data_IF_074298477278
#
_entry.id   IF_074298477278
#
_cell.length_a   1.000
_cell.length_b   1.000
_cell.length_c   1.000
_cell.angle_alpha   90.00
_cell.angle_beta   90.00
_cell.angle_gamma   90.00
#
_symmetry.space_group_name_H-M   'P 1'
#
loop_
_entity.id
_entity.type
_entity.pdbx_description
1 polymer ?
#
# COMPACT_ATOMS: atom_id res chain seq x y z
N UNK A 1 -4.26 -26.38 17.84
CA UNK A 1 -4.01 -25.54 18.63
C UNK A 1 -3.94 -24.24 18.45
N UNK A 2 -4.27 -23.47 19.35
CA UNK A 2 -5.02 -21.62 18.53
C UNK A 2 -3.63 -21.16 19.35
N UNK A 3 -3.10 -20.65 18.41
CA UNK A 3 -1.78 -19.53 19.08
C UNK A 3 -2.63 -18.47 19.37
N UNK A 4 -2.42 -17.59 20.88
CA UNK A 4 -2.55 -16.78 21.29
C UNK A 4 -2.85 -15.31 20.36
N UNK A 5 -4.08 -14.90 20.52
CA UNK A 5 -4.28 -13.84 19.68
C UNK A 5 -3.81 -12.76 20.65
N UNK A 6 -2.86 -12.23 20.21
CA UNK A 6 -2.24 -10.89 20.96
C UNK A 6 -3.12 -9.89 21.43
N UNK A 7 -3.01 -9.18 22.05
CA UNK A 7 -3.33 -8.08 22.76
C UNK A 7 -4.48 -6.75 21.98
N UNK A 8 -5.16 -6.33 22.48
CA UNK A 8 -5.87 -5.12 21.39
C UNK A 8 -4.25 -4.20 21.49
N UNK A 9 -4.03 -4.12 20.29
CA UNK A 9 -3.22 -2.54 20.66
C UNK A 9 -3.38 -1.34 21.23
N UNK A 10 -3.04 -1.03 22.06
CA UNK A 10 -3.98 0.36 22.33
C UNK A 10 -3.47 1.39 21.47
N UNK A 11 -4.59 2.41 21.28
CA UNK A 11 -4.78 3.37 20.15
C UNK A 11 -4.00 4.30 20.13
N UNK A 12 -2.99 4.66 19.06
CA UNK A 12 -1.88 5.76 19.10
C UNK A 12 -2.24 6.83 20.00
N UNK A 13 -1.20 7.21 20.09
CA UNK A 13 -1.76 9.64 20.45
C UNK A 13 -1.31 9.54 19.03
N UNK A 14 -1.89 9.80 18.15
CA UNK A 14 -1.45 10.40 16.34
C UNK A 14 -1.51 12.04 16.71
N UNK A 15 -1.12 12.69 17.76
CA UNK A 15 -1.26 14.39 18.03
C UNK A 15 0.07 15.01 17.52
N UNK A 16 0.85 14.28 17.11
CA UNK A 16 2.06 14.82 16.66
C UNK A 16 2.38 14.45 15.04
N UNK A 17 1.90 13.81 14.07
CA UNK A 17 2.26 13.39 13.10
C UNK A 17 1.96 13.81 11.58
N UNK A 18 1.27 15.28 11.96
CA UNK A 18 1.03 16.25 10.80
C UNK A 18 0.69 15.42 9.64
N UNK A 19 0.45 14.47 9.27
CA UNK A 19 0.05 13.98 7.30
C UNK A 19 1.17 13.16 6.88
N UNK A 20 2.52 12.96 7.82
CA UNK A 20 3.65 12.18 7.46
C UNK A 20 3.73 11.24 8.04
N UNK A 21 4.69 10.20 7.98
CA UNK A 21 5.19 9.09 8.64
C UNK A 21 6.92 9.28 8.77
N UNK A 22 7.18 8.56 10.13
CA UNK A 22 8.78 8.31 10.72
C UNK A 22 8.70 7.14 11.36
N UNK A 23 9.86 6.71 10.81
CA UNK A 23 10.17 5.27 11.08
C UNK A 23 11.36 5.38 11.47
N UNK A 24 11.97 5.12 12.90
CA UNK A 24 13.49 5.36 13.21
C UNK A 24 14.18 4.03 13.82
N UNK A 25 14.80 3.62 13.33
CA UNK A 25 15.85 2.20 13.84
C UNK A 25 14.77 1.19 14.15
N UNK A 26 13.60 0.85 13.63
CA UNK A 26 13.20 -0.32 14.00
C UNK A 26 13.54 -1.45 13.78
N UNK A 27 12.99 -2.37 14.56
CA UNK A 27 13.26 -4.00 14.54
C UNK A 27 12.40 -4.57 14.99
N UNK A 28 11.65 -5.56 14.16
CA UNK A 28 10.53 -6.61 14.39
C UNK A 28 11.25 -8.00 14.13
N UNK A 29 10.82 -9.17 15.10
CA UNK A 29 11.37 -10.36 15.16
C UNK A 29 9.80 -10.92 15.40
N UNK A 30 10.04 -12.66 14.69
CA UNK A 30 9.04 -13.56 15.34
C UNK A 30 9.92 -14.71 15.85
N UNK A 31 9.71 -14.52 17.12
CA UNK A 31 10.51 -15.71 17.86
C UNK A 31 11.83 -15.20 17.50
N UNK A 32 13.00 -16.40 16.72
CA UNK A 32 14.41 -16.76 16.20
C UNK A 32 14.23 -15.60 14.56
N UNK A 33 12.94 -15.70 14.21
CA UNK A 33 12.69 -15.01 13.04
C UNK A 33 13.28 -13.27 12.97
N UNK A 34 14.25 -13.04 12.53
CA UNK A 34 14.18 -11.12 12.50
C UNK A 34 14.01 -10.63 11.13
N UNK A 35 12.51 -10.18 11.09
CA UNK A 35 11.99 -9.92 10.22
C UNK A 35 12.85 -8.47 9.59
N UNK A 36 12.91 -7.53 10.58
CA UNK A 36 13.40 -6.38 10.04
C UNK A 36 14.21 -6.02 11.36
N UNK A 37 15.41 -5.80 10.64
CA UNK A 37 16.80 -5.02 11.51
C UNK A 37 17.09 -3.29 11.32
N UNK A 38 16.96 -2.71 12.34
CA UNK A 38 17.24 -0.85 12.31
C UNK A 38 17.09 -0.48 10.96
N UNK A 39 15.34 -0.33 10.29
CA UNK A 39 14.87 0.12 9.35
C UNK A 39 14.42 1.75 10.14
N UNK A 40 15.60 2.58 9.06
CA UNK A 40 15.10 3.79 9.62
C UNK A 40 14.36 4.55 8.07
N UNK A 41 13.08 5.15 7.64
CA UNK A 41 12.70 5.78 6.68
C UNK A 41 11.13 6.92 7.24
N UNK A 42 11.36 7.64 5.90
CA UNK A 42 10.80 8.66 6.64
C UNK A 42 9.79 9.14 4.93
N UNK A 43 8.72 9.18 5.04
CA UNK A 43 7.67 9.77 4.41
C UNK A 43 6.68 11.40 4.57
N UNK A 44 7.32 11.97 4.01
CA UNK A 44 6.64 13.75 3.86
C UNK A 44 5.15 13.76 3.90
N UNK A 45 4.52 14.80 4.19
CA UNK A 45 3.30 14.68 3.63
C UNK A 45 2.75 14.90 2.21
N UNK A 46 1.74 13.98 1.40
CA UNK A 46 1.47 13.77 0.30
C UNK A 46 2.61 13.66 -0.77
N UNK A 47 3.05 12.94 0.03
CA UNK A 47 4.30 11.51 -0.66
C UNK A 47 4.13 10.32 -1.10
N UNK A 48 4.71 9.77 -1.94
CA UNK A 48 4.45 8.58 -2.20
C UNK A 48 6.22 8.00 -2.00
N UNK A 49 5.91 7.56 -1.20
CA UNK A 49 7.49 6.47 -0.90
C UNK A 49 7.26 4.97 -1.44
N UNK A 50 8.23 4.22 -2.52
CA UNK A 50 7.86 2.81 -2.68
C UNK A 50 8.82 2.16 -1.54
N UNK A 51 8.12 1.10 -1.20
CA UNK A 51 9.62 0.28 -0.15
C UNK A 51 9.51 -0.85 -1.36
N UNK A 52 10.60 -1.24 -1.70
CA UNK A 52 11.03 -2.01 -2.84
C UNK A 52 12.19 -3.26 -2.28
N UNK A 53 11.88 -4.37 -2.58
CA UNK A 53 12.85 -5.45 -2.25
C UNK A 53 12.32 -7.03 -2.08
N UNK A 54 12.79 -8.01 -2.06
CA UNK A 54 12.54 -9.50 -2.23
C UNK A 54 11.47 -10.03 -1.68
N UNK A 55 10.46 -10.69 -1.93
CA UNK A 55 9.72 -11.55 -1.20
C UNK A 55 10.13 -12.24 0.27
N UNK A 56 9.47 -11.55 1.28
CA UNK A 56 9.83 -12.25 2.45
C UNK A 56 10.74 -11.66 3.33
N UNK A 57 11.31 -10.24 2.63
CA UNK A 57 12.13 -9.08 3.44
C UNK A 57 11.72 -8.52 4.50
N UNK A 58 10.20 -8.33 4.78
CA UNK A 58 9.83 -7.88 5.73
C UNK A 58 8.98 -6.65 5.63
N UNK A 59 8.79 -6.31 4.12
CA UNK A 59 7.52 -5.03 3.51
C UNK A 59 6.31 -4.87 4.23
N UNK A 60 5.82 -6.26 4.63
CA UNK A 60 4.24 -6.28 4.79
C UNK A 60 4.17 -5.69 6.48
N UNK A 61 4.98 -6.54 7.01
CA UNK A 61 5.55 -6.06 8.36
C UNK A 61 5.94 -4.77 9.11
N UNK A 62 6.71 -3.74 7.82
CA UNK A 62 6.68 -2.48 8.26
C UNK A 62 5.15 -1.92 7.93
N UNK A 63 4.34 -2.21 6.80
CA UNK A 63 3.62 -1.59 6.90
C UNK A 63 2.36 -1.68 7.86
N UNK A 64 2.18 -3.20 8.39
CA UNK A 64 1.85 -3.82 9.46
C UNK A 64 2.32 -2.66 10.89
N UNK A 65 3.19 -2.07 10.78
CA UNK A 65 3.53 -1.72 12.04
C UNK A 65 3.28 -0.24 12.41
N UNK A 66 2.98 0.49 10.27
CA UNK A 66 3.10 1.72 10.75
C UNK A 66 1.38 1.96 10.70
N UNK A 67 0.57 0.78 10.29
CA UNK A 67 -0.85 1.17 10.80
C UNK A 67 -1.57 0.85 12.17
N UNK A 68 -0.26 0.06 12.82
CA UNK A 68 -0.76 0.23 14.65
C UNK A 68 -0.91 -0.94 14.32
N UNK A 69 -1.15 -2.00 13.34
CA UNK A 69 -1.65 -3.31 14.12
C UNK A 69 -0.64 -4.42 14.35
N UNK A 70 0.76 -3.99 14.38
CA UNK A 70 1.78 -4.96 15.47
C UNK A 70 2.82 -3.72 16.06
N UNK A 71 3.46 -3.93 17.19
CA UNK A 71 4.45 -3.04 17.74
C UNK A 71 5.33 -3.48 17.36
N UNK A 72 6.61 -2.66 17.41
CA UNK A 72 7.97 -2.57 17.26
C UNK A 72 8.52 -3.29 17.97
N UNK A 73 9.37 -4.36 17.97
CA UNK A 73 10.68 -4.62 19.02
C UNK A 73 11.12 -3.22 19.94
N UNK A 74 12.09 -2.68 18.96
CA UNK A 74 12.85 -1.41 19.09
C UNK A 74 12.90 -0.53 18.24
N UNK A 75 12.75 0.97 18.70
CA UNK A 75 12.98 1.99 17.50
C UNK A 75 11.23 2.29 18.18
N UNK A 76 10.96 3.45 17.05
CA UNK A 76 10.09 4.09 16.75
C UNK A 76 9.00 4.61 15.54
N UNK A 77 7.53 4.62 15.63
CA UNK A 77 6.74 4.19 14.06
C UNK A 77 5.67 5.42 14.94
N UNK A 78 5.81 6.68 14.07
CA UNK A 78 5.17 8.04 14.63
C UNK A 78 4.42 7.80 12.60
N UNK A 79 3.04 8.07 12.59
CA UNK A 79 2.51 8.00 11.34
C UNK A 79 0.87 8.27 11.82
N UNK A 80 -0.01 9.31 11.14
CA UNK A 80 -1.15 9.35 10.93
C UNK A 80 -1.96 7.68 10.74
N UNK A 81 -3.88 8.46 10.94
CA UNK A 81 -4.40 7.34 10.87
C UNK A 81 -4.36 6.43 9.25
N UNK A 82 -4.06 5.30 9.07
CA UNK A 82 -3.75 4.89 7.79
C UNK A 82 -5.17 3.67 7.42
N UNK A 83 -5.14 3.89 5.91
CA UNK A 83 -5.71 2.97 5.20
C UNK A 83 -4.81 1.68 4.80
N UNK A 84 -5.27 0.17 5.10
CA UNK A 84 -4.34 -0.75 4.79
C UNK A 84 -4.99 -1.24 3.06
N UNK A 85 -4.36 -1.44 2.25
CA UNK A 85 -4.99 -2.56 1.57
C UNK A 85 -3.81 -3.76 1.57
N UNK A 86 -4.28 -4.48 2.39
CA UNK A 86 -3.50 -5.88 2.40
C UNK A 86 -2.54 -6.43 1.35
N UNK A 87 -2.12 -7.36 1.17
CA UNK A 87 -1.67 -8.26 -0.20
C UNK A 87 -2.76 -9.15 -0.36
N UNK A 88 -3.53 -9.83 0.22
CA UNK A 88 -4.98 -10.65 0.35
C UNK A 88 -5.39 -9.48 -0.24
N UNK A 89 -7.03 -9.75 -0.97
CA UNK A 89 -7.76 -8.81 -1.34
C UNK A 89 -9.00 -8.62 0.17
N UNK A 90 -9.07 -9.35 1.21
CA UNK A 90 -9.24 -9.45 2.17
C UNK A 90 -10.84 -9.35 2.03
N UNK A 91 -11.92 -9.83 0.84
CA UNK A 91 -13.15 -9.28 1.24
C UNK A 91 -14.01 -10.01 1.56
N UNK A 92 -15.05 -9.61 2.49
CA UNK A 92 -15.55 -9.75 3.57
C UNK A 92 -16.90 -11.29 2.28
N UNK A 93 -16.48 -12.01 2.68
CA UNK A 93 -17.62 -13.44 1.44
C UNK A 93 -18.75 -13.46 1.29
N UNK A 94 -19.54 -12.64 2.54
CA UNK A 94 -20.76 -12.68 2.33
C UNK A 94 -21.35 -11.21 2.37
N UNK A 95 -20.48 -10.15 2.07
CA UNK A 95 -20.82 -8.94 1.16
C UNK A 95 -20.87 -8.54 -0.71
N UNK A 96 -21.19 -8.48 -1.51
CA UNK A 96 -21.38 -8.17 -2.88
C UNK A 96 -20.24 -7.54 -3.02
N UNK A 97 -19.58 -7.22 -4.04
CA UNK A 97 -18.51 -6.22 -4.31
C UNK A 97 -18.72 -4.79 -3.86
N UNK A 98 -19.72 -3.92 -4.31
CA UNK A 98 -20.51 -3.08 -3.88
C UNK A 98 -20.39 -2.50 -2.72
N UNK A 99 -21.13 -3.48 -1.80
CA UNK A 99 -20.80 -3.50 -0.09
C UNK A 99 -19.50 -3.60 0.17
N UNK A 100 -18.80 -4.21 -0.36
CA UNK A 100 -17.39 -4.68 -0.28
C UNK A 100 -16.58 -3.19 -0.41
N UNK A 101 -16.55 -2.84 -1.39
CA UNK A 101 -16.02 -1.40 -1.31
C UNK A 101 -16.24 0.19 -0.82
N UNK A 102 -18.13 -0.10 -0.66
CA UNK A 102 -18.13 0.97 0.18
C UNK A 102 -18.59 0.77 1.92
N UNK A 103 -17.77 -0.47 2.15
CA UNK A 103 -16.96 -1.04 3.67
C UNK A 103 -16.88 0.00 4.61
N UNK A 104 -16.07 0.73 3.70
CA UNK A 104 -14.92 1.42 5.09
C UNK A 104 -15.95 2.80 5.40
N UNK A 105 -16.53 3.14 4.27
CA UNK A 105 -17.27 4.33 4.75
C UNK A 105 -18.29 4.03 5.60
N UNK A 106 -18.79 2.65 5.30
CA UNK A 106 -19.75 2.00 6.96
C UNK A 106 -19.37 2.17 7.71
N UNK A 107 -17.86 1.74 8.04
CA UNK A 107 -17.48 1.79 9.87
C UNK A 107 -17.05 3.17 9.81
N UNK A 108 -17.23 4.53 8.62
CA UNK A 108 -16.91 5.89 9.39
C UNK A 108 -18.27 6.25 9.45
N UNK A 109 -19.38 5.54 9.60
CA UNK A 109 -21.02 5.82 10.03
C UNK A 109 -21.46 6.40 8.31
N UNK A 110 -21.32 6.58 7.35
CA UNK A 110 -22.14 6.59 6.33
C UNK A 110 -23.40 5.77 6.06
N UNK A 111 -24.30 6.07 5.98
CA UNK A 111 -25.55 5.17 5.45
C UNK A 111 -24.83 4.53 4.05
N UNK A 112 -25.90 3.21 4.51
CA UNK A 112 -25.64 1.79 3.43
C UNK A 112 -25.90 2.74 2.02
N UNK A 113 -26.96 3.70 1.79
CA UNK A 113 -27.31 4.09 0.24
C UNK A 113 -26.23 4.59 0.04
N UNK A 114 -25.88 5.63 0.73
CA UNK A 114 -25.07 6.80 0.85
C UNK A 114 -23.49 6.26 0.05
N UNK A 115 -23.03 5.03 1.13
CA UNK A 115 -21.74 4.42 0.98
C UNK A 115 -21.77 3.82 -0.55
N UNK A 116 -22.95 3.00 -0.94
CA UNK A 116 -23.19 1.99 -1.99
C UNK A 116 -23.04 3.38 -3.25
N UNK A 117 -23.80 4.62 -3.09
CA UNK A 117 -23.41 5.63 -3.97
C UNK A 117 -22.08 6.05 -4.72
N UNK A 118 -21.83 6.38 -3.58
CA UNK A 118 -19.98 7.35 -3.86
C UNK A 118 -19.18 5.58 -4.00
N UNK A 119 -19.56 4.31 -3.87
CA UNK A 119 -18.25 3.31 -4.15
C UNK A 119 -19.38 3.15 -5.82
N UNK A 120 -20.05 3.10 -6.58
CA UNK A 120 -20.36 3.08 -7.65
C UNK A 120 -19.97 4.26 -8.65
N UNK A 121 -19.73 5.19 -8.13
CA UNK A 121 -19.00 6.54 -9.10
C UNK A 121 -17.57 5.82 -9.39
N UNK A 122 -17.49 5.05 -9.19
CA UNK A 122 -16.06 4.36 -9.15
C UNK A 122 -15.65 3.02 -9.91
N UNK A 123 -16.92 2.42 -10.44
CA UNK A 123 -16.66 0.87 -10.56
C UNK A 123 -16.21 1.02 -12.07
N UNK A 124 -16.84 1.68 -13.22
CA UNK A 124 -16.72 2.27 -14.92
C UNK A 124 -15.02 2.28 -14.28
N UNK A 125 -14.37 3.29 -13.68
CA UNK A 125 -13.06 3.66 -13.44
C UNK A 125 -12.04 2.11 -13.30
N UNK A 126 -12.65 1.69 -12.71
CA UNK A 126 -11.96 0.84 -11.97
C UNK A 126 -12.51 -0.75 -12.92
N UNK A 127 -13.06 -0.77 -13.74
CA UNK A 127 -13.10 -1.63 -14.73
C UNK A 127 -13.92 -2.98 -14.02
N UNK A 128 -15.53 -2.80 -13.01
CA UNK A 128 -16.17 -3.42 -12.24
C UNK A 128 -17.57 -3.51 -12.83
N UNK A 129 -17.72 -2.12 -13.65
CA UNK A 129 -19.08 -2.62 -14.57
C UNK A 129 -19.52 -3.49 -14.57
N UNK A 130 -20.85 -3.51 -14.28
CA UNK A 130 -22.09 -4.83 -14.28
C UNK A 130 -22.04 -5.82 -13.35
N UNK A 131 -20.82 -5.71 -12.49
CA UNK A 131 -20.55 -6.80 -11.11
C UNK A 131 -20.37 -6.49 -10.03
N UNK A 132 -21.48 -5.21 -9.37
CA UNK A 132 -21.95 -4.13 -8.23
C UNK A 132 -22.24 -5.92 -7.26
N UNK A 133 -23.04 -6.49 -7.90
CA UNK A 133 -24.13 -7.68 -7.19
C UNK A 133 -23.13 -8.48 -7.10
N UNK A 134 -21.95 -8.94 -7.59
CA UNK A 134 -20.79 -10.24 -7.66
C UNK A 134 -20.80 -10.58 -6.24
N UNK A 135 -20.88 -11.48 -5.43
CA UNK A 135 -20.18 -11.46 -4.38
C UNK A 135 -18.65 -12.32 -4.52
N UNK A 136 -17.20 -12.18 -3.71
CA UNK A 136 -16.02 -12.46 -3.98
C UNK A 136 -15.43 -13.82 -4.63
N UNK A 137 -16.42 -14.96 -4.45
CA UNK A 137 -15.98 -16.39 -5.11
C UNK A 137 -16.48 -16.07 -6.55
N UNK A 138 -17.18 -15.10 -7.20
CA UNK A 138 -18.04 -14.67 -8.67
C UNK A 138 -16.98 -13.98 -9.54
N UNK A 139 -15.96 -13.46 -8.63
CA UNK A 139 -14.78 -12.38 -9.16
C UNK A 139 -14.02 -12.72 -9.64
N UNK A 140 -13.08 -12.64 -11.03
CA UNK A 140 -11.60 -13.09 -10.81
C UNK A 140 -10.58 -12.53 -9.62
N UNK A 141 -9.55 -13.06 -9.53
CA UNK A 141 -9.07 -12.52 -8.31
C UNK A 141 -8.16 -10.96 -8.53
N UNK A 142 -7.62 -10.81 -10.39
CA UNK A 142 -7.84 -9.24 -10.10
C UNK A 142 -9.12 -7.99 -9.90
N UNK A 143 -9.87 -8.83 -10.00
CA UNK A 143 -11.17 -8.00 -9.91
C UNK A 143 -11.65 -7.69 -8.59
N UNK A 144 -11.37 -9.04 -7.94
CA UNK A 144 -11.04 -8.88 -5.92
C UNK A 144 -10.18 -8.35 -5.69
N UNK A 145 -9.06 -7.99 -6.32
CA UNK A 145 -7.65 -7.02 -6.25
C UNK A 145 -8.28 -5.23 -6.45
N UNK A 146 -9.04 -5.26 -7.33
CA UNK A 146 -9.93 -3.61 -7.75
C UNK A 146 -10.75 -3.50 -6.67
N UNK A 147 -11.14 -4.14 -6.37
CA UNK A 147 -12.60 -4.21 -5.35
C UNK A 147 -12.06 -3.44 -3.83
N UNK A 148 -11.25 -4.28 -3.58
CA UNK A 148 -10.50 -3.96 -2.03
C UNK A 148 -9.19 -2.43 -2.69
N UNK A 149 -8.80 -2.34 -3.57
CA UNK A 149 -7.87 -0.90 -3.36
C UNK A 149 -9.10 0.20 -3.66
N UNK A 150 -10.25 0.04 -4.60
CA UNK A 150 -11.25 0.85 -3.93
C UNK A 150 -11.92 1.03 -2.68
N UNK A 151 -12.07 0.20 -2.27
CA UNK A 151 -12.26 -0.04 -0.88
C UNK A 151 -11.61 1.28 0.00
N UNK A 152 -9.87 0.91 -0.33
CA UNK A 152 -8.75 1.26 0.64
C UNK A 152 -9.13 3.42 0.31
N UNK A 153 -8.84 3.45 -1.10
CA UNK A 153 -8.89 4.69 -1.14
C UNK A 153 -10.58 5.02 -0.77
N UNK A 154 -11.64 4.59 -0.55
CA UNK A 154 -12.97 5.22 -0.31
C UNK A 154 -12.52 5.47 1.06
N UNK A 155 -11.69 4.79 2.01
CA UNK A 155 -11.25 5.11 3.39
C UNK A 155 -11.04 6.53 4.09
N UNK A 156 -10.92 7.33 3.21
CA UNK A 156 -10.81 8.72 3.00
C UNK A 156 -9.48 9.08 3.97
N UNK A 157 -8.75 8.19 4.66
CA UNK A 157 -7.34 8.50 5.25
C UNK A 157 -6.17 9.12 4.80
N UNK A 158 -5.78 10.23 4.90
CA UNK A 158 -4.18 10.91 4.49
C UNK A 158 -3.22 9.92 3.93
N UNK A 159 -3.07 8.94 5.06
CA UNK A 159 -2.33 8.00 4.51
C UNK A 159 -2.44 6.58 4.37
N UNK A 160 -2.03 6.11 3.24
CA UNK A 160 -2.81 5.03 1.79
C UNK A 160 -1.80 3.69 2.20
N UNK A 161 -1.22 2.72 2.90
CA UNK A 161 -0.72 1.78 3.11
C UNK A 161 -1.04 0.59 1.94
N UNK A 162 -0.06 0.66 0.88
CA UNK A 162 -0.52 -0.34 -0.65
C UNK A 162 0.31 -1.48 -0.28
N UNK A 163 -0.33 -2.71 0.09
CA UNK A 163 0.95 -4.38 -0.41
C UNK A 163 0.43 -4.65 -1.41
N UNK A 164 1.66 -4.50 -2.49
CA UNK A 164 1.75 -5.45 -4.08
C UNK A 164 -0.28 -4.70 -4.66
N UNK A 165 0.12 -3.46 -4.80
CA UNK A 165 -1.59 -3.35 -4.95
C UNK A 165 -2.11 -3.77 -6.42
N UNK A 166 -0.72 -4.17 -7.36
CA UNK A 166 -0.93 -4.64 -8.65
C UNK A 166 -0.79 -5.79 -8.76
N UNK A 167 -0.14 -6.74 -8.48
CA UNK A 167 0.09 -7.98 -7.95
C UNK A 167 -0.25 -9.68 -8.77
N UNK A 168 -1.66 -9.15 -8.54
CA UNK A 168 -2.77 -10.03 -9.06
C UNK A 168 -3.12 -9.54 -10.07
N UNK A 169 -2.78 -8.30 -11.01
CA UNK A 169 -3.39 -8.09 -12.38
C UNK A 169 -2.76 -8.40 -13.51
N UNK A 170 -3.35 -8.63 -14.55
CA UNK A 170 -2.65 -9.01 -15.75
C UNK A 170 -1.73 -7.48 -16.12
N UNK A 171 -1.05 -7.46 -16.83
CA UNK A 171 -0.44 -5.82 -17.61
C UNK A 171 -0.91 -5.08 -18.39
N UNK A 172 -2.03 -5.52 -19.34
CA UNK A 172 -2.63 -3.91 -19.85
C UNK A 172 -3.07 -3.71 -17.93
N UNK A 173 -4.26 -4.29 -17.59
CA UNK A 173 -5.30 -3.62 -16.51
C UNK A 173 -4.30 -3.42 -15.29
N UNK A 174 -2.99 -4.24 -14.59
CA UNK A 174 -1.72 -3.08 -14.34
C UNK A 174 -1.55 -1.57 -14.39
N UNK A 175 -1.14 -1.42 -15.97
CA UNK A 175 -0.68 -0.12 -16.35
C UNK A 175 -1.94 0.74 -16.33
N UNK A 176 -3.17 0.37 -16.80
CA UNK A 176 -4.93 1.31 -16.69
C UNK A 176 -5.16 1.36 -15.14
N UNK A 177 -4.75 0.67 -13.91
CA UNK A 177 -5.11 0.93 -12.38
C UNK A 177 -3.71 2.00 -12.08
N UNK A 178 -2.26 1.52 -12.79
CA UNK A 178 -0.90 2.47 -11.98
C UNK A 178 -1.37 3.97 -12.37
N UNK A 179 -1.69 4.07 -14.21
CA UNK A 179 -1.77 5.60 -14.93
C UNK A 179 -3.12 5.92 -13.64
N UNK A 180 -4.30 5.10 -13.40
CA UNK A 180 -5.68 5.82 -12.87
C UNK A 180 -5.17 6.30 -11.44
N UNK A 181 -4.28 5.71 -10.61
CA UNK A 181 -3.72 5.86 -9.59
C UNK A 181 -2.87 7.10 -9.08
N UNK A 182 -1.76 6.99 -10.48
CA UNK A 182 -0.97 8.42 -10.85
C UNK A 182 -1.85 9.28 -10.86
N UNK A 183 -3.09 9.25 -11.64
CA UNK A 183 -4.18 10.80 -11.96
C UNK A 183 -4.91 10.69 -10.61
N UNK A 184 -4.87 10.14 -9.37
CA UNK A 184 -5.76 10.54 -8.38
C UNK A 184 -4.83 10.76 -7.54
N UNK A 185 -3.91 10.71 -7.17
CA UNK A 185 -2.48 11.04 -6.49
C UNK A 185 -2.33 12.58 -6.98
N UNK A 186 -2.65 13.10 -8.09
CA UNK A 186 -2.01 14.13 -8.91
C UNK A 186 -3.53 15.43 -8.58
N UNK A 187 -4.43 15.00 -8.66
CA UNK A 187 -6.09 15.61 -8.18
C UNK A 187 -5.84 16.07 -6.51
N UNK A 188 -6.05 14.97 -5.78
CA UNK A 188 -6.16 14.83 -4.74
C UNK A 188 -4.93 14.00 -3.82
N UNK A 189 -3.68 14.66 -3.74
CA UNK A 189 -2.54 14.27 -3.19
C UNK A 189 -2.83 14.04 -1.95
N UNK A 190 -2.43 12.34 -1.21
CA UNK A 190 -2.29 11.79 -0.45
C UNK A 190 -1.05 11.22 -0.26
N UNK A 191 -0.24 10.98 1.10
CA UNK A 191 0.52 10.13 1.29
C UNK A 191 0.53 8.74 1.10
N UNK A 192 1.38 8.15 0.19
CA UNK A 192 1.60 7.09 0.22
C UNK A 192 3.02 6.00 0.48
N UNK A 193 2.56 4.88 1.20
CA UNK A 193 3.44 3.79 1.34
C UNK A 193 3.14 2.80 0.27
N UNK A 194 4.06 2.82 -1.11
CA UNK A 194 3.75 1.55 -1.70
C UNK A 194 4.81 -0.06 -1.50
N UNK A 195 4.03 -0.77 -0.95
CA UNK A 195 5.04 -2.06 -0.91
C UNK A 195 5.00 -2.46 -2.34
N UNK A 196 5.78 -2.88 -2.94
CA UNK A 196 6.09 -3.89 -4.22
C UNK A 196 7.57 -4.43 -4.06
N UNK A 197 7.54 -5.49 -5.05
CA UNK A 197 9.01 -6.32 -5.41
C UNK A 197 8.95 -5.53 -7.29
N UNK A 198 8.18 -4.78 -7.88
CA UNK A 198 8.36 -4.60 -9.06
C UNK A 198 9.23 -3.16 -8.97
N UNK A 199 10.11 -2.55 -9.46
CA UNK A 199 10.94 -1.82 -9.52
C UNK A 199 10.50 -0.70 -10.49
N UNK A 200 10.05 -0.96 -11.51
CA UNK A 200 9.03 -0.60 -12.31
C UNK A 200 8.45 0.49 -11.92
N UNK A 201 7.24 -0.13 -11.34
CA UNK A 201 6.31 0.04 -10.55
C UNK A 201 6.46 1.38 -9.51
N UNK A 202 7.88 0.77 -8.85
CA UNK A 202 8.00 2.20 -7.91
C UNK A 202 8.37 3.36 -8.75
N UNK A 203 9.32 2.82 -9.66
CA UNK A 203 9.79 4.43 -10.76
C UNK A 203 8.79 4.92 -11.16
N UNK A 204 7.54 4.79 -11.63
CA UNK A 204 6.19 5.15 -12.55
C UNK A 204 5.32 5.84 -10.74
N UNK A 205 5.60 5.50 -10.17
CA UNK A 205 4.59 5.75 -8.91
C UNK A 205 4.96 6.85 -8.11
N UNK A 206 6.41 6.36 -7.44
CA UNK A 206 6.69 7.38 -5.89
C UNK A 206 7.50 8.31 -6.49
N UNK A 207 7.53 9.22 -5.45
CA UNK A 207 8.67 10.38 -5.38
C UNK A 207 9.79 10.38 -4.59
N UNK A 208 9.85 9.04 -4.16
CA UNK A 208 10.83 8.18 -3.46
C UNK A 208 10.48 6.54 -3.62
N UNK A 209 11.85 6.04 -3.51
CA UNK A 209 12.37 4.39 -3.71
C UNK A 209 13.18 4.30 -2.70
N UNK A 210 12.69 3.40 -1.43
CA UNK A 210 13.86 2.87 -0.54
C UNK A 210 13.70 1.37 -0.80
N UNK A 211 15.04 0.98 -0.85
CA UNK A 211 15.24 -0.23 -0.98
C UNK A 211 15.46 -1.02 -0.08
N UNK A 212 15.37 -2.35 0.30
CA UNK A 212 15.59 -3.44 1.37
C UNK A 212 16.41 -4.77 0.72
N UNK A 213 17.10 -4.71 1.93
CA UNK A 213 18.02 -6.02 1.39
C UNK A 213 16.93 -7.25 1.65
N UNK A 214 17.50 -8.70 1.47
CA UNK A 214 16.82 -9.55 1.81
C UNK A 214 16.79 -9.31 3.36
N UNK A 215 15.76 -10.83 3.71
CA UNK A 215 16.22 -10.93 5.34
C UNK A 215 17.30 -11.01 6.06
N UNK A 216 17.43 -10.36 7.10
CA UNK A 216 16.72 -8.93 7.87
C UNK A 216 16.52 -7.72 6.96
N UNK A 217 15.19 -7.62 6.52
CA UNK A 217 15.35 -5.99 5.73
C UNK A 217 16.16 -5.02 6.18
N UNK A 218 16.74 -4.44 6.05
CA UNK A 218 17.41 -3.08 6.27
C UNK A 218 17.37 -2.39 4.71
N UNK A 219 17.56 -1.45 5.21
CA UNK A 219 17.21 -0.13 4.18
C UNK A 219 19.07 -0.15 3.36
N UNK A 220 18.64 -0.55 2.42
CA UNK A 220 20.36 -0.69 1.57
C UNK A 220 20.37 0.53 0.57
N UNK A 221 19.12 1.56 -0.16
CA UNK A 221 19.93 2.61 -0.42
C UNK A 221 18.44 3.62 -0.70
N UNK A 222 18.40 4.74 -0.83
CA UNK A 222 17.07 5.79 -0.50
C UNK A 222 17.39 6.51 -2.36
N UNK A 223 16.56 6.12 -2.96
CA UNK A 223 16.47 6.80 -4.49
C UNK A 223 15.07 7.65 -4.63
N UNK A 224 15.89 8.96 -5.07
CA UNK A 224 14.97 10.26 -5.15
C UNK A 224 14.36 10.09 -6.89
N UNK A 225 13.52 10.16 -6.90
CA UNK A 225 12.98 9.87 -7.83
C UNK A 225 12.79 11.13 -9.27
N UNK A 226 12.73 12.43 -8.54
CA UNK A 226 12.72 13.49 -8.89
C UNK A 226 12.10 14.06 -10.36
N UNK A 227 11.38 13.19 -10.63
CA UNK A 227 10.60 13.21 -12.23
C UNK A 227 8.93 13.33 -11.54
N UNK A 228 8.16 14.23 -12.48
CA UNK A 228 6.85 15.20 -12.31
C UNK A 228 5.78 13.27 -13.31
N UNK A 229 4.64 13.63 -12.27
CA UNK A 229 3.56 12.40 -12.91
C UNK A 229 2.74 12.87 -13.59
N UNK A 230 2.14 12.41 -14.94
CA UNK A 230 2.58 10.68 -15.11
C UNK A 230 3.83 10.51 -16.21
N UNK A 231 4.20 9.43 -15.40
CA UNK A 231 5.44 8.85 -16.28
C UNK A 231 5.07 8.38 -17.38
N UNK A 232 6.31 8.40 -18.04
CA UNK A 232 5.74 6.52 -19.15
C UNK A 232 7.26 5.26 -18.79
N UNK A 233 6.53 4.25 -19.18
CA UNK A 233 7.88 3.24 -18.97
C UNK A 233 9.20 3.34 -20.42
N UNK A 234 8.95 3.86 -20.70
CA UNK A 234 9.67 4.31 -22.03
C UNK A 234 10.93 5.52 -21.84
N UNK A 235 10.06 6.20 -20.87
CA UNK A 235 11.01 7.60 -20.67
C UNK A 235 12.57 6.76 -20.03
N UNK A 236 13.46 7.73 -20.47
CA UNK A 236 15.31 7.39 -19.89
C UNK A 236 15.36 7.34 -18.64
N UNK A 237 14.95 8.51 -18.18
CA UNK A 237 15.05 8.63 -17.13
C UNK A 237 14.52 7.48 -15.79
N UNK A 238 13.25 6.88 -16.44
CA UNK A 238 12.44 6.03 -15.64
C UNK A 238 13.14 4.93 -15.83
N UNK A 239 13.84 4.39 -16.90
CA UNK A 239 14.97 3.18 -17.34
C UNK A 239 16.45 3.27 -16.53
N UNK A 240 16.70 4.42 -15.90
CA UNK A 240 18.42 4.66 -15.91
C UNK A 240 17.65 4.60 -13.93
N UNK A 241 16.65 4.72 -13.51
CA UNK A 241 16.22 4.06 -12.33
C UNK A 241 15.88 3.26 -11.79
N UNK A 242 15.33 2.21 -12.79
CA UNK A 242 15.08 1.44 -12.44
C UNK A 242 16.13 0.43 -12.67
N UNK A 243 17.48 0.55 -13.73
CA UNK A 243 18.36 -0.10 -13.79
C UNK A 243 19.65 0.30 -12.17
N UNK A 244 19.01 1.74 -11.49
CA UNK A 244 20.09 1.66 -11.03
C UNK A 244 19.42 0.98 -9.56
N UNK A 245 17.96 0.76 -9.43
CA UNK A 245 17.74 0.21 -7.90
C UNK A 245 17.83 -1.50 -8.01
N UNK A 246 18.13 -2.16 -9.66
CA UNK A 246 18.36 -3.23 -9.41
C UNK A 246 19.94 -3.86 -9.36
N UNK A 247 20.44 -2.83 -9.57
CA UNK A 247 22.12 -2.89 -9.19
C UNK A 247 22.18 -2.49 -8.05
N UNK A 248 21.34 -1.54 -7.15
CA UNK A 248 21.74 -1.51 -5.54
C UNK A 248 21.11 -3.01 -5.16
N UNK A 249 20.39 -3.88 -5.39
CA UNK A 249 19.66 -4.88 -4.89
C UNK A 249 20.33 -6.46 -5.45
N UNK A 250 21.43 -6.22 -6.34
CA UNK A 250 22.55 -7.15 -6.58
C UNK A 250 21.71 -8.14 -7.80
N UNK A 251 20.81 -7.67 -8.56
CA UNK A 251 20.13 -7.98 -9.82
C UNK A 251 20.29 -7.98 -10.98
N UNK A 252 21.55 -7.23 -10.88
CA UNK A 252 22.37 -6.28 -12.01
C UNK A 252 23.20 -7.54 -13.19
#
# INVERSE_FOLDING_TARGET
MWTRVEAPVEPRDVSGAGGGVTVSDVRKAYGELVALDGVSLRATPREVVAIVGPSGCGKSTLLELVCGLRTADHGTVEAPDAALMPQRDALLPWLNALDNAGLALRVAGVSKQAARARAHEHFAAFGLEGFEAARPRELSGGMRQRVAFLRTLLAGRELLCLDEPFGALDALTRGQMQRWLAGALAREPRTVLLVTHDVEEAALLADRIVLLSPRPGRVVETLEVGLERPRARTDRAVIELRERALAALGEG
#
